data_IF_105764324120
#
_entry.id   IF_105764324120
#
_cell.length_a   1.000
_cell.length_b   1.000
_cell.length_c   1.000
_cell.angle_alpha   90.00
_cell.angle_beta   90.00
_cell.angle_gamma   90.00
#
_symmetry.space_group_name_H-M   'P 1'
#
loop_
_entity.id
_entity.type
_entity.pdbx_description
1 polymer ?
#
# COMPACT_ATOMS: atom_id res chain seq x y z
N UNK A 1 2.83 -23.05 -13.40
CA UNK A 1 2.47 -21.94 -12.86
C UNK A 1 3.86 -20.82 -13.04
N UNK A 2 4.09 -20.40 -13.54
CA UNK A 2 5.62 -19.26 -13.17
C UNK A 2 5.24 -17.81 -13.18
N UNK A 3 5.57 -17.15 -11.86
CA UNK A 3 5.14 -16.15 -11.63
C UNK A 3 6.42 -15.26 -11.08
N UNK A 4 6.86 -13.99 -11.17
CA UNK A 4 7.64 -13.10 -11.26
C UNK A 4 7.40 -12.16 -10.28
N UNK A 5 7.98 -11.69 -9.24
CA UNK A 5 7.85 -10.94 -8.40
C UNK A 5 8.97 -9.65 -8.29
N UNK A 6 8.63 -8.49 -8.86
CA UNK A 6 9.30 -7.35 -9.58
C UNK A 6 9.92 -6.14 -8.10
N UNK A 7 10.88 -6.56 -7.81
CA UNK A 7 11.06 -6.11 -6.17
C UNK A 7 11.21 -6.59 -5.35
N UNK A 8 12.34 -7.10 -4.98
CA UNK A 8 12.83 -7.45 -3.73
C UNK A 8 13.10 -7.12 -2.39
N UNK A 9 12.02 -6.02 -2.00
CA UNK A 9 12.37 -5.19 -0.76
C UNK A 9 11.86 -6.40 0.53
N UNK A 10 11.10 -5.32 1.43
CA UNK A 10 10.25 -5.48 2.83
C UNK A 10 9.28 -6.48 2.76
N UNK A 11 8.40 -5.63 1.86
CA UNK A 11 6.98 -6.60 1.16
C UNK A 11 7.30 -7.35 0.45
N UNK A 12 8.14 -7.07 -1.10
CA UNK A 12 8.33 -7.81 -2.00
C UNK A 12 8.69 -9.35 -1.85
N UNK A 13 9.70 -9.50 -1.09
CA UNK A 13 10.14 -11.03 0.00
C UNK A 13 9.47 -11.20 0.71
N UNK A 14 8.37 -10.64 1.55
CA UNK A 14 7.03 -11.46 2.10
C UNK A 14 6.08 -12.16 0.82
N UNK A 15 6.01 -11.08 0.18
CA UNK A 15 5.13 -11.76 -1.02
C UNK A 15 5.46 -13.51 -1.61
N UNK A 16 6.73 -12.83 -1.83
CA UNK A 16 7.64 -14.28 -3.10
C UNK A 16 7.59 -15.17 -1.84
N UNK A 17 7.97 -15.12 -0.40
CA UNK A 17 7.88 -16.48 0.32
C UNK A 17 6.22 -16.63 0.42
N UNK A 18 5.54 -15.76 0.76
CA UNK A 18 4.30 -16.56 0.81
C UNK A 18 3.41 -17.34 -0.66
N UNK A 19 3.87 -16.82 -1.78
CA UNK A 19 3.68 -17.73 -2.91
C UNK A 19 4.12 -19.07 -2.70
N UNK A 20 5.66 -18.78 -2.38
CA UNK A 20 6.82 -20.27 -2.83
C UNK A 20 6.16 -21.26 -1.97
N UNK A 21 5.18 -20.99 -0.58
CA UNK A 21 5.03 -21.75 0.18
C UNK A 21 3.59 -22.77 -0.55
N UNK A 22 3.20 -22.25 -1.87
CA UNK A 22 2.38 -22.96 -2.68
C UNK A 22 2.81 -23.81 -3.64
N UNK A 23 3.01 -24.89 -3.24
CA UNK A 23 3.40 -25.71 -3.86
C UNK A 23 3.75 -26.09 -5.79
N UNK A 24 2.57 -25.42 -6.53
CA UNK A 24 2.19 -25.41 -7.73
C UNK A 24 2.61 -23.97 -8.24
N UNK A 25 3.48 -23.24 -7.58
CA UNK A 25 3.87 -22.20 -8.52
C UNK A 25 5.47 -22.01 -7.91
N UNK A 26 5.40 -21.68 -9.51
CA UNK A 26 7.40 -21.51 -9.84
C UNK A 26 7.43 -20.16 -9.02
N UNK A 27 8.13 -19.57 -8.33
CA UNK A 27 8.17 -18.06 -7.85
C UNK A 27 9.35 -17.84 -8.18
N UNK A 28 9.91 -16.67 -8.94
CA UNK A 28 11.46 -15.93 -9.48
C UNK A 28 10.61 -14.57 -8.70
N UNK A 29 12.06 -14.17 -8.07
CA UNK A 29 12.12 -12.38 -7.73
C UNK A 29 13.14 -12.02 -7.99
N UNK A 30 13.03 -10.54 -8.71
CA UNK A 30 13.67 -9.78 -9.32
C UNK A 30 13.92 -8.55 -9.25
N UNK A 31 15.56 -8.37 -9.02
CA UNK A 31 16.08 -6.96 -7.64
C UNK A 31 17.27 -6.67 -8.54
N UNK A 32 17.56 -4.80 -8.42
CA UNK A 32 18.53 -4.73 -8.82
C UNK A 32 19.97 -5.12 -7.56
N UNK A 33 19.31 -5.58 -6.50
CA UNK A 33 19.95 -5.65 -5.02
C UNK A 33 20.38 -7.21 -4.94
N UNK A 34 21.46 -8.00 -5.48
CA UNK A 34 22.04 -9.17 -4.65
C UNK A 34 21.89 -9.57 -3.35
N UNK A 35 22.05 -8.42 -2.52
CA UNK A 35 21.79 -8.24 -1.12
C UNK A 35 20.21 -8.90 -0.41
N UNK A 36 19.04 -8.40 -1.44
CA UNK A 36 17.91 -8.38 -1.00
C UNK A 36 17.63 -9.75 -1.75
N UNK A 37 18.23 -10.14 -2.82
CA UNK A 37 17.01 -11.51 -3.53
C UNK A 37 18.05 -12.53 -2.58
N UNK A 38 19.41 -12.54 -2.49
CA UNK A 38 20.01 -13.65 -1.80
C UNK A 38 19.71 -13.82 -0.17
N UNK A 39 19.18 -12.34 0.56
CA UNK A 39 18.01 -12.98 1.63
C UNK A 39 17.04 -13.84 1.63
N UNK A 40 16.03 -13.38 0.14
CA UNK A 40 14.63 -14.09 0.25
C UNK A 40 14.97 -16.17 -0.45
N UNK A 41 16.26 -15.99 -1.15
CA UNK A 41 16.58 -17.19 -1.56
C UNK A 41 17.31 -18.36 -0.20
N UNK A 42 17.61 -17.07 0.93
CA UNK A 42 17.80 -18.36 2.12
C UNK A 42 16.40 -18.97 2.82
N UNK A 43 15.23 -18.02 2.90
CA UNK A 43 14.68 -18.19 3.46
C UNK A 43 13.13 -19.39 2.42
N UNK A 44 13.16 -19.28 0.99
CA UNK A 44 11.85 -19.83 0.45
C UNK A 44 12.85 -20.38 -0.88
N UNK A 45 12.06 -21.55 -1.41
CA UNK A 45 12.07 -22.05 -2.70
C UNK A 45 12.43 -21.74 -3.57
N UNK A 46 12.41 -20.00 -3.84
CA UNK A 46 12.52 -19.26 -5.48
C UNK A 46 13.85 -19.06 -5.75
N UNK A 47 13.60 -18.67 -7.19
CA UNK A 47 14.77 -18.19 -8.34
C UNK A 47 15.06 -16.96 -7.93
N UNK A 48 16.25 -16.45 -8.25
CA UNK A 48 16.59 -14.50 -8.79
C UNK A 48 17.09 -14.58 -9.59
N UNK A 49 16.69 -13.00 -9.86
CA UNK A 49 17.13 -12.55 -11.47
C UNK A 49 17.57 -11.27 -10.93
N UNK A 50 18.73 -10.64 -11.10
CA UNK A 50 19.14 -9.47 -11.11
C UNK A 50 18.49 -8.70 -12.39
N UNK A 51 17.98 -7.04 -11.72
CA UNK A 51 17.09 -6.55 -12.88
C UNK A 51 16.92 -4.68 -12.44
N UNK A 52 17.88 -4.48 -13.25
CA UNK A 52 17.79 -2.79 -13.04
C UNK A 52 16.11 -2.12 -14.22
N UNK A 53 15.42 -1.99 -13.23
CA UNK A 53 13.60 -1.69 -13.45
C UNK A 53 14.01 -0.34 -13.77
N UNK A 54 14.90 0.58 -13.60
CA UNK A 54 14.67 2.04 -13.97
C UNK A 54 15.15 1.54 -15.96
N UNK A 55 15.69 0.66 -16.29
CA UNK A 55 16.18 0.65 -17.75
C UNK A 55 14.94 0.64 -18.63
N UNK A 56 14.63 1.26 -19.51
CA UNK A 56 13.61 0.98 -20.59
C UNK A 56 13.80 -0.33 -21.35
N UNK A 57 12.28 -1.36 -21.33
CA UNK A 57 12.30 -2.35 -21.69
C UNK A 57 12.80 -3.25 -20.65
N UNK A 58 13.61 -3.04 -19.58
CA UNK A 58 13.88 -4.55 -18.56
C UNK A 58 12.75 -4.90 -17.63
N UNK A 59 11.94 -4.53 -17.62
CA UNK A 59 10.63 -4.83 -17.09
C UNK A 59 10.50 -5.81 -18.31
N UNK A 60 10.20 -5.35 -19.41
CA UNK A 60 9.00 -6.47 -20.50
C UNK A 60 9.89 -7.56 -20.70
N UNK A 61 11.40 -7.45 -20.82
CA UNK A 61 12.21 -8.11 -21.16
C UNK A 61 12.24 -9.51 -20.22
N UNK A 62 11.83 -8.92 -18.85
CA UNK A 62 11.97 -9.80 -17.39
C UNK A 62 10.98 -11.00 -17.19
N UNK A 63 9.70 -10.18 -17.72
CA UNK A 63 8.38 -10.82 -17.56
C UNK A 63 8.06 -11.88 -18.84
N UNK A 64 9.06 -11.87 -19.86
CA UNK A 64 8.77 -12.67 -20.98
C UNK A 64 8.16 -14.08 -20.98
N UNK A 65 9.29 -14.63 -20.10
CA UNK A 65 9.28 -16.24 -20.08
C UNK A 65 8.36 -16.89 -18.79
N UNK A 66 7.52 -15.51 -18.36
CA UNK A 66 6.40 -15.83 -16.74
C UNK A 66 4.94 -15.67 -17.25
N UNK A 67 4.78 -16.25 -16.39
CA UNK A 67 2.69 -16.58 -16.72
C UNK A 67 2.27 -15.19 -16.48
N UNK A 68 2.87 -14.37 -15.16
CA UNK A 68 1.97 -13.74 -14.56
C UNK A 68 3.14 -12.93 -13.65
N UNK A 69 2.95 -11.81 -13.62
CA UNK A 69 3.85 -10.37 -12.95
C UNK A 69 3.31 -10.36 -11.23
N UNK A 70 3.95 -9.72 -10.80
CA UNK A 70 3.62 -9.07 -8.95
C UNK A 70 4.43 -8.39 -9.15
N UNK A 71 3.72 -6.94 -8.68
CA UNK A 71 4.85 -5.31 -8.66
C UNK A 71 5.01 -5.26 -7.48
N UNK A 72 5.97 -4.94 -6.85
CA UNK A 72 6.42 -4.44 -5.51
C UNK A 72 7.82 -3.77 -5.25
N UNK A 73 8.22 -2.53 -6.88
CA UNK A 73 8.94 -1.71 -6.64
C UNK A 73 8.50 -0.71 -6.22
N UNK A 74 9.87 0.86 -5.92
CA UNK A 74 9.07 2.00 -5.36
C UNK A 74 8.49 2.18 -6.48
N UNK A 75 7.43 3.38 -5.73
CA UNK A 75 5.92 4.02 -6.61
C UNK A 75 6.98 4.79 -7.96
N UNK A 76 8.26 5.45 -7.85
CA UNK A 76 8.36 6.31 -8.77
C UNK A 76 8.62 5.42 -10.24
N UNK A 77 8.92 3.82 -10.16
CA UNK A 77 8.82 3.19 -11.22
C UNK A 77 7.75 2.62 -11.31
N UNK A 78 6.31 2.09 -10.47
CA UNK A 78 5.87 1.41 -10.20
C UNK A 78 4.57 2.04 -11.52
N UNK A 79 4.47 2.99 -12.12
CA UNK A 79 3.22 3.35 -13.62
C UNK A 79 3.91 2.42 -14.95
N UNK A 80 5.59 2.90 -14.98
CA UNK A 80 6.50 2.60 -16.21
C UNK A 80 6.19 1.03 -16.08
N UNK A 81 7.22 0.92 -15.00
CA UNK A 81 6.53 -0.97 -14.49
C UNK A 81 5.17 -1.63 -15.03
N UNK A 82 4.19 -1.29 -14.52
CA UNK A 82 2.67 -1.50 -15.19
C UNK A 82 2.68 -1.16 -16.67
N UNK A 83 2.80 -0.32 -17.32
CA UNK A 83 2.67 -0.48 -18.83
C UNK A 83 3.78 -1.57 -19.50
N UNK A 84 5.06 -1.50 -18.51
CA UNK A 84 5.64 -2.74 -19.64
C UNK A 84 5.12 -3.92 -19.61
N UNK A 85 4.63 -4.27 -18.17
CA UNK A 85 3.88 -5.80 -17.92
C UNK A 85 2.96 -6.01 -18.87
N UNK A 86 1.88 -4.60 -19.06
CA UNK A 86 0.42 -4.74 -20.08
C UNK A 86 0.74 -4.72 -21.32
N UNK A 87 1.94 -4.11 -21.83
CA UNK A 87 2.88 -4.23 -23.27
C UNK A 87 2.93 -5.75 -23.25
N UNK A 88 4.01 -6.25 -22.38
CA UNK A 88 4.44 -7.79 -22.90
C UNK A 88 3.26 -9.00 -22.77
N UNK A 89 1.70 -8.53 -22.20
CA UNK A 89 0.05 -9.36 -22.35
C UNK A 89 0.33 -9.78 -21.29
N UNK A 90 0.99 -9.58 -20.17
CA UNK A 90 1.06 -10.31 -18.85
C UNK A 90 0.02 -9.62 -17.79
N UNK A 91 -0.82 -10.73 -16.60
CA UNK A 91 -1.99 -10.24 -15.51
C UNK A 91 -0.80 -10.10 -14.57
N UNK A 92 -1.00 -8.93 -14.30
CA UNK A 92 -0.11 -8.65 -12.78
C UNK A 92 -1.04 -7.91 -11.91
N UNK A 93 -0.67 -8.40 -10.30
CA UNK A 93 -0.96 -7.42 -8.73
C UNK A 93 -0.03 -6.69 -8.40
N UNK A 94 -0.36 -5.44 -8.01
CA UNK A 94 0.74 -4.47 -7.69
C UNK A 94 0.71 -3.75 -6.55
N UNK A 95 1.74 -3.18 -5.50
CA UNK A 95 1.30 -3.03 -4.54
C UNK A 95 2.32 -1.41 -4.42
N UNK A 96 2.46 -0.92 -5.41
CA UNK A 96 3.37 0.03 -5.82
C UNK A 96 2.62 1.33 -6.10
N UNK A 97 2.96 2.33 -5.01
CA UNK A 97 2.45 3.43 -4.53
C UNK A 97 3.22 4.65 -5.87
N UNK A 98 2.57 4.21 -6.90
CA UNK A 98 2.87 5.31 -7.97
C UNK A 98 2.09 6.57 -7.84
N UNK A 99 2.99 7.81 -7.75
CA UNK A 99 1.98 9.21 -7.84
C UNK A 99 1.10 9.31 -9.29
N UNK A 100 1.58 8.26 -10.27
CA UNK A 100 0.71 8.60 -11.81
C UNK A 100 -0.71 7.76 -11.47
N UNK A 101 -1.76 8.37 -12.29
CA UNK A 101 -3.09 7.64 -12.50
C UNK A 101 -3.14 6.37 -13.09
N UNK A 102 -2.92 5.16 -12.72
CA UNK A 102 -2.80 3.75 -12.91
C UNK A 102 -4.01 3.73 -13.92
N UNK A 103 -5.31 4.67 -14.10
CA UNK A 103 -6.35 3.98 -14.76
C UNK A 103 -6.67 4.42 -16.06
N UNK A 104 -5.20 5.45 -16.72
CA UNK A 104 -4.45 6.06 -17.60
C UNK A 104 -4.47 4.69 -18.53
N UNK A 105 -3.56 3.40 -17.66
CA UNK A 105 -3.44 2.05 -18.52
C UNK A 105 -4.66 1.29 -18.94
N UNK A 106 -6.04 1.44 -18.71
CA UNK A 106 -6.98 1.04 -18.22
C UNK A 106 -7.46 0.24 -20.08
N UNK A 107 -7.47 1.37 -21.21
CA UNK A 107 -7.30 1.22 -22.10
C UNK A 107 -6.27 0.02 -23.02
N UNK A 108 -5.47 0.18 -22.66
CA UNK A 108 -4.33 -0.73 -23.01
C UNK A 108 -4.34 -1.94 -22.22
N UNK A 109 -4.55 -1.75 -21.43
CA UNK A 109 -4.82 -3.50 -20.34
C UNK A 109 -6.12 -4.10 -20.84
N UNK A 110 -7.46 -3.46 -21.26
CA UNK A 110 -8.57 -4.13 -22.00
C UNK A 110 -7.85 -4.83 -23.55
N UNK A 111 -7.49 -4.09 -24.22
CA UNK A 111 -6.64 -4.37 -25.28
C UNK A 111 -5.97 -5.08 -25.47
N UNK A 112 -5.37 -6.03 -24.50
CA UNK A 112 -3.95 -6.86 -24.26
C UNK A 112 -4.96 -7.86 -23.20
N UNK A 113 -6.12 -7.55 -23.12
CA UNK A 113 -6.90 -9.10 -22.53
C UNK A 113 -6.33 -8.89 -21.04
N UNK A 114 -5.86 -8.57 -20.11
CA UNK A 114 -5.23 -8.70 -18.93
C UNK A 114 -5.33 -8.04 -17.82
N UNK A 115 -5.36 -8.82 -16.82
CA UNK A 115 -5.86 -8.36 -15.61
C UNK A 115 -4.85 -7.35 -14.77
N UNK A 116 -5.02 -6.06 -14.15
CA UNK A 116 -3.94 -5.54 -13.74
C UNK A 116 -4.85 -4.70 -12.43
N UNK A 117 -4.83 -5.34 -11.03
CA UNK A 117 -4.75 -5.24 -10.30
C UNK A 117 -3.85 -4.33 -9.19
N UNK A 118 -4.10 -2.92 -9.38
CA UNK A 118 -3.18 -1.98 -8.76
C UNK A 118 -3.34 -1.81 -7.39
N UNK A 119 -2.54 -1.04 -6.72
CA UNK A 119 -2.79 -0.10 -5.11
C UNK A 119 -3.37 -1.59 -4.36
N UNK A 120 -2.64 -2.86 -4.34
CA UNK A 120 -3.16 -3.55 -3.82
C UNK A 120 -2.41 -4.38 -2.48
N UNK A 121 -2.23 -3.27 -1.70
CA UNK A 121 -1.61 -3.52 -0.62
C UNK A 121 -2.55 -3.24 0.96
N UNK A 122 -2.35 -2.95 1.62
CA UNK A 122 -3.09 -2.63 2.81
C UNK A 122 -3.47 -1.32 3.07
N UNK A 123 -2.96 -0.04 2.33
CA UNK A 123 -3.63 1.13 2.17
C UNK A 123 -2.78 2.08 1.66
N UNK A 124 -3.41 1.94 0.01
CA UNK A 124 -4.33 1.82 -0.24
C UNK A 124 -4.79 0.10 -0.61
N UNK A 125 -5.78 -0.60 -0.76
CA UNK A 125 -5.57 -1.92 -0.89
C UNK A 125 -6.63 -2.51 -0.29
N UNK A 126 -6.14 -3.04 0.95
CA UNK A 126 -7.43 -3.80 1.85
C UNK A 126 -8.47 -2.48 2.27
N UNK A 127 -8.04 -1.18 2.33
CA UNK A 127 -8.81 0.29 2.77
C UNK A 127 -10.11 0.55 2.05
N UNK A 128 -9.26 0.29 0.39
CA UNK A 128 -10.34 0.26 -0.91
C UNK A 128 -11.31 -0.72 -0.65
N UNK A 129 -10.98 -2.14 -0.72
CA UNK A 129 -11.90 -3.68 -0.70
C UNK A 129 -12.60 -3.27 0.14
N UNK A 130 -12.28 -2.93 1.57
CA UNK A 130 -13.21 -3.24 2.87
C UNK A 130 -14.60 -1.68 2.34
N UNK A 131 -14.26 -0.64 1.83
CA UNK A 131 -14.80 0.62 1.88
C UNK A 131 -15.81 0.10 0.27
N UNK A 132 -15.06 -0.86 -0.60
CA UNK A 132 -15.41 -1.32 -2.08
C UNK A 132 -17.20 -1.63 -1.03
N UNK A 133 -16.92 -3.35 -0.44
CA UNK A 133 -17.68 -4.17 0.10
C UNK A 133 -18.91 -3.41 0.94
N UNK A 134 -18.13 -2.77 1.81
CA UNK A 134 -19.13 -2.38 2.67
C UNK A 134 -20.64 -1.16 2.08
N UNK A 135 -19.77 -0.23 1.27
CA UNK A 135 -20.54 -0.04 0.14
C UNK A 135 -21.78 -0.24 -0.82
N UNK A 136 -21.12 -1.81 -1.35
CA UNK A 136 -21.96 -2.79 -1.90
C UNK A 136 -23.41 -3.18 -1.36
N UNK A 137 -22.81 -3.27 0.24
CA UNK A 137 -24.13 -3.58 0.83
C UNK A 137 -25.31 -2.77 1.83
N UNK A 138 -24.93 -1.91 1.11
CA UNK A 138 -26.02 -0.11 1.40
C UNK A 138 -26.94 0.10 0.38
N UNK A 139 -28.08 0.79 0.30
CA UNK A 139 -28.49 1.49 -0.80
C UNK A 139 -28.11 2.61 -1.18
N UNK A 140 -27.55 3.42 -0.04
CA UNK A 140 -26.84 4.52 -0.34
C UNK A 140 -25.46 5.09 0.85
N UNK A 141 -24.38 4.73 0.23
CA UNK A 141 -23.12 5.09 1.02
C UNK A 141 -22.73 6.84 0.74
N UNK A 142 -22.97 7.12 2.26
CA UNK A 142 -23.26 8.47 2.28
C UNK A 142 -21.53 9.22 3.03
N UNK A 143 -20.69 8.39 3.56
CA UNK A 143 -19.47 8.71 3.77
C UNK A 143 -18.28 7.49 3.85
N UNK A 144 -16.95 7.56 3.61
CA UNK A 144 -16.03 6.75 4.04
C UNK A 144 -15.08 7.79 4.77
N UNK A 145 -14.68 6.90 5.99
CA UNK A 145 -13.15 7.60 6.53
C UNK A 145 -12.62 5.84 6.80
N UNK A 146 -11.31 6.28 6.36
CA UNK A 146 -10.19 5.42 6.74
C UNK A 146 -8.98 6.30 6.98
N UNK A 147 -8.76 5.25 8.24
CA UNK A 147 -7.72 5.22 9.41
C UNK A 147 -6.63 4.39 9.06
N UNK A 148 -4.85 5.05 8.93
CA UNK A 148 -4.40 3.63 9.04
C UNK A 148 -2.49 4.28 8.95
N UNK A 149 -2.37 3.42 9.85
CA UNK A 149 -0.93 3.86 10.34
C UNK A 149 0.16 2.51 10.66
N UNK A 150 1.46 2.71 10.53
CA UNK A 150 2.64 1.76 11.06
C UNK A 150 3.18 2.47 12.02
N UNK A 151 3.86 1.66 12.99
CA UNK A 151 4.12 2.37 14.33
C UNK A 151 5.00 1.25 14.86
N UNK A 152 6.34 2.12 15.77
CA UNK A 152 7.18 1.03 16.93
C UNK A 152 6.15 0.88 17.94
N UNK A 153 6.29 -0.49 18.15
CA UNK A 153 5.85 -0.76 19.38
C UNK A 153 6.49 -0.11 20.81
N UNK A 154 7.65 0.61 20.96
CA UNK A 154 8.37 1.44 21.49
C UNK A 154 8.47 2.47 20.58
N UNK A 155 8.70 3.83 21.88
CA UNK A 155 8.52 5.45 21.36
C UNK A 155 9.58 5.79 21.84
N UNK A 156 10.18 5.91 20.47
CA UNK A 156 12.04 6.67 20.50
C UNK A 156 11.76 7.67 19.99
N UNK A 157 12.22 8.43 20.93
CA UNK A 157 12.02 10.74 21.25
C UNK A 157 13.72 10.50 19.51
N UNK A 158 13.70 11.08 18.88
CA UNK A 158 12.58 12.55 19.02
C UNK A 158 11.33 12.32 18.27
N UNK A 159 11.01 11.45 17.25
CA UNK A 159 10.35 11.55 16.28
C UNK A 159 9.21 10.61 16.71
N UNK A 160 9.25 9.48 17.27
CA UNK A 160 8.68 8.12 17.75
C UNK A 160 7.97 7.36 16.41
N UNK A 161 8.67 7.10 15.56
CA UNK A 161 8.48 6.89 14.54
C UNK A 161 9.67 5.70 13.80
N UNK A 162 9.30 4.66 12.79
CA UNK A 162 9.93 4.29 12.46
C UNK A 162 9.64 3.57 10.82
N UNK A 163 10.41 3.75 9.90
CA UNK A 163 10.11 3.38 8.58
C UNK A 163 9.63 1.76 8.41
N UNK A 164 8.41 1.78 7.88
CA UNK A 164 8.23 0.18 7.75
C UNK A 164 7.63 0.06 6.34
N UNK A 165 8.00 0.82 5.41
CA UNK A 165 8.17 0.79 4.27
C UNK A 165 8.88 1.44 3.51
N UNK A 166 8.47 1.97 1.81
CA UNK A 166 9.78 3.19 1.63
C UNK A 166 10.05 4.06 2.10
N UNK A 167 11.05 4.59 2.15
CA UNK A 167 11.36 5.71 3.07
C UNK A 167 11.12 6.78 2.06
N UNK A 168 11.17 7.18 0.79
CA UNK A 168 10.82 8.27 -0.27
C UNK A 168 9.45 8.61 -0.30
N UNK A 169 8.43 7.39 -0.44
CA UNK A 169 6.98 7.45 -0.31
C UNK A 169 6.50 7.84 1.02
N UNK A 170 7.81 8.30 2.52
CA UNK A 170 7.20 8.50 3.99
C UNK A 170 7.02 10.05 3.60
N UNK A 171 8.31 10.69 2.85
CA UNK A 171 8.02 12.20 2.93
C UNK A 171 7.23 12.50 2.24
N UNK A 172 7.31 11.57 1.68
CA UNK A 172 5.53 12.38 0.53
C UNK A 172 4.13 12.40 0.70
N UNK A 173 4.53 11.66 1.76
CA UNK A 173 2.98 11.99 2.75
C UNK A 173 3.33 13.19 3.50
N UNK A 174 4.20 13.79 3.55
CA UNK A 174 3.90 14.75 4.79
C UNK A 174 4.24 16.36 3.63
N UNK A 175 4.39 15.70 2.20
CA UNK A 175 4.30 16.97 1.64
C UNK A 175 2.94 16.81 0.48
N UNK A 176 2.95 15.89 0.06
CA UNK A 176 1.87 15.89 -0.82
C UNK A 176 0.15 16.15 -0.70
N UNK A 177 -0.08 17.14 -1.35
CA UNK A 177 -1.45 17.66 -1.26
C UNK A 177 -2.74 16.41 -1.14
N UNK A 178 -3.39 16.24 -0.04
CA UNK A 178 -4.32 15.15 0.22
C UNK A 178 -5.60 15.57 -0.53
N UNK A 179 -5.89 14.59 -1.49
CA UNK A 179 -7.37 14.76 -1.83
C UNK A 179 -8.53 14.09 -1.16
N UNK A 180 -9.21 15.02 -0.97
CA UNK A 180 -10.63 13.63 -0.21
C UNK A 180 -11.69 14.72 -0.80
N UNK A 181 -12.85 13.90 -0.70
CA UNK A 181 -14.19 14.09 -1.04
C UNK A 181 -14.82 14.44 0.02
N UNK A 182 -15.56 15.66 -0.87
CA UNK A 182 -16.81 16.66 0.19
C UNK A 182 -17.68 17.33 -0.45
N UNK A 183 -19.17 16.78 -0.10
CA UNK A 183 -19.98 17.50 -0.91
C UNK A 183 -20.56 16.06 -2.32
N UNK A 184 -19.29 15.18 -2.40
CA UNK A 184 -19.12 15.20 -3.64
C UNK A 184 -18.54 15.64 -4.84
N UNK A 185 -17.67 16.40 -4.24
CA UNK A 185 -16.31 17.22 -5.20
C UNK A 185 -15.54 16.79 -4.73
N UNK A 186 -14.07 16.52 -5.41
CA UNK A 186 -12.64 16.73 -5.13
C UNK A 186 -12.55 17.83 -4.46
N UNK A 187 -11.54 17.90 -3.09
CA UNK A 187 -11.32 19.03 -2.45
C UNK A 187 -9.53 18.62 -2.35
N UNK A 188 -8.69 19.24 -2.60
CA UNK A 188 -7.22 19.12 -2.13
C UNK A 188 -7.13 19.78 -0.95
N UNK A 189 -6.48 19.10 0.16
CA UNK A 189 -6.17 19.81 1.50
C UNK A 189 -4.36 19.48 1.86
N UNK A 190 -4.25 20.36 2.56
CA UNK A 190 -2.50 20.70 2.88
C UNK A 190 -2.50 18.78 3.35
N UNK A 191 -1.62 18.25 2.83
CA UNK A 191 -0.67 17.61 3.62
C UNK A 191 -0.54 17.79 5.53
N UNK A 192 -0.74 17.25 6.29
CA UNK A 192 -0.68 17.00 7.86
C UNK A 192 -1.98 18.00 8.41
N UNK A 193 -2.50 18.22 7.30
CA UNK A 193 -3.74 19.02 7.70
C UNK A 193 -4.95 18.12 8.71
N UNK A 194 -5.85 19.17 9.38
CA UNK A 194 -7.37 18.64 10.13
C UNK A 194 -6.70 17.31 11.16
N UNK A 195 -5.80 17.74 12.12
CA UNK A 195 -5.19 17.04 12.88
C UNK A 195 -6.56 16.73 13.39
N UNK A 196 -6.39 15.51 14.20
CA UNK A 196 -7.27 14.82 15.39
C UNK A 196 -6.52 13.82 16.33
N UNK A 197 -6.97 13.45 17.34
CA UNK A 197 -6.70 12.38 18.01
C UNK A 197 -8.00 11.33 17.96
N UNK A 198 -7.64 10.43 18.19
CA UNK A 198 -8.19 8.96 17.85
C UNK A 198 -8.04 7.79 18.66
N UNK A 199 -8.79 7.20 19.72
CA UNK A 199 -8.44 6.17 20.36
C UNK A 199 -8.49 4.97 20.17
N UNK A 200 -7.42 3.93 19.91
CA UNK A 200 -7.71 2.42 19.45
C UNK A 200 -7.64 1.46 20.62
N UNK A 201 -8.85 0.98 20.99
CA UNK A 201 -8.59 0.13 21.87
C UNK A 201 -7.42 -1.01 21.99
N UNK A 202 -6.84 -1.34 23.25
CA UNK A 202 -5.05 -1.76 23.24
C UNK A 202 -4.10 -1.23 22.79
N UNK A 203 -4.43 -0.10 22.23
CA UNK A 203 -3.36 0.81 21.13
C UNK A 203 -3.10 2.28 22.47
N UNK A 204 -4.01 2.66 22.91
CA UNK A 204 -4.15 4.24 23.15
C UNK A 204 -4.94 5.10 21.98
N UNK A 205 -4.37 6.50 22.51
CA UNK A 205 -4.68 7.83 21.78
C UNK A 205 -3.57 7.57 20.54
N UNK A 206 -3.79 7.78 19.56
CA UNK A 206 -3.09 8.08 18.02
C UNK A 206 -3.58 9.47 17.25
N UNK A 207 -2.51 10.10 17.15
CA UNK A 207 -2.82 11.33 15.89
C UNK A 207 -3.11 10.88 14.71
N UNK A 208 -4.17 11.38 13.80
CA UNK A 208 -4.54 11.30 12.73
C UNK A 208 -4.57 12.63 11.77
N UNK A 209 -3.91 12.67 10.80
CA UNK A 209 -3.62 13.64 9.94
C UNK A 209 -4.31 13.33 8.11
N UNK A 210 -4.44 14.47 6.86
CA UNK A 210 -5.16 14.12 5.91
C UNK A 210 -4.05 13.44 5.06
N UNK A 211 -3.46 12.64 4.59
CA UNK A 211 -3.05 11.99 3.46
C UNK A 211 -3.66 12.03 2.40
N UNK A 212 -3.36 11.69 0.92
CA UNK A 212 -3.30 11.25 -0.13
C UNK A 212 -3.76 9.79 -0.83
N UNK A 213 -4.32 8.65 0.14
CA UNK A 213 -4.40 7.71 0.15
C UNK A 213 -5.76 7.16 -0.11
N UNK A 214 -6.86 7.91 -0.22
CA UNK A 214 -8.43 7.97 -1.21
C UNK A 214 -7.90 6.77 -2.34
N UNK A 215 -6.82 7.55 -3.85
CA UNK A 215 -6.42 6.90 -4.79
C UNK A 215 -8.25 6.54 -5.73
N UNK A 216 -8.01 5.35 -6.64
CA UNK A 216 -9.27 5.24 -6.99
C UNK A 216 -10.27 5.73 -6.52
N UNK A 217 -10.63 5.49 -5.21
CA UNK A 217 -11.81 5.64 -4.80
C UNK A 217 -12.88 7.08 -4.92
N UNK A 218 -11.98 7.99 -5.26
CA UNK A 218 -12.61 8.77 -5.92
C UNK A 218 -12.88 9.03 -7.26
N UNK A 219 -12.89 8.15 -8.11
CA UNK A 219 -13.06 8.46 -9.52
C UNK A 219 -14.35 6.65 -9.45
N UNK A 220 -14.49 6.04 -8.69
CA UNK A 220 -14.83 4.77 -9.03
C UNK A 220 -16.00 4.93 -7.98
N UNK A 221 -16.28 5.29 -6.92
CA UNK A 221 -17.24 5.18 -5.68
C UNK A 221 -18.02 6.62 -5.62
N UNK A 222 -19.00 6.11 -5.63
CA UNK A 222 -20.38 7.58 -5.42
C UNK A 222 -20.48 7.88 -3.78
N UNK A 223 -20.07 8.10 -3.67
CA UNK A 223 -20.01 8.34 -1.86
C UNK A 223 -19.78 9.96 -1.54
N UNK A 224 -20.19 10.49 -1.00
CA UNK A 224 -20.26 12.13 -1.45
C UNK A 224 -19.16 13.00 -0.03
N UNK A 225 -18.84 12.06 0.73
CA UNK A 225 -18.11 12.39 1.48
C UNK A 225 -16.80 11.20 2.24
N UNK A 226 -15.87 11.70 1.27
CA UNK A 226 -14.58 10.76 1.57
C UNK A 226 -13.21 10.99 2.11
N UNK A 227 -12.76 10.73 3.15
CA UNK A 227 -11.21 11.17 3.53
C UNK A 227 -10.43 9.73 3.96
N UNK A 228 -8.95 9.89 4.03
CA UNK A 228 -8.22 9.18 4.82
C UNK A 228 -7.20 9.87 5.28
N UNK A 229 -6.60 9.71 6.55
CA UNK A 229 -5.48 9.93 7.48
C UNK A 229 -4.92 9.04 7.92
N UNK A 230 -3.24 9.78 7.56
CA UNK A 230 -2.44 8.32 8.31
C UNK A 230 -2.12 9.03 9.80
N UNK A 231 -1.97 7.72 10.58
CA UNK A 231 -2.08 7.35 11.84
C UNK A 231 -0.39 7.29 12.45
N UNK A 232 0.09 8.74 13.40
CA UNK A 232 0.88 8.40 13.82
C UNK A 232 1.06 8.46 15.88
N UNK A 233 1.82 8.15 16.31
CA UNK A 233 1.84 8.98 17.81
C UNK A 233 1.77 10.57 18.13
N UNK A 234 1.22 10.64 19.03
CA UNK A 234 0.53 12.22 19.18
C UNK A 234 1.47 12.79 19.26
N UNK A 235 1.54 14.42 18.08
CA UNK A 235 3.21 15.49 18.26
C UNK A 235 3.84 15.20 17.06
N UNK A 236 3.24 14.26 16.43
CA UNK A 236 4.35 13.67 14.92
C UNK A 236 3.89 14.61 13.58
N UNK A 237 2.54 15.02 13.60
CA UNK A 237 2.58 15.77 12.64
C UNK A 237 2.59 17.75 12.88
N UNK A 238 2.94 17.98 14.22
CA UNK A 238 3.78 19.05 14.15
C UNK A 238 4.96 19.12 14.29
N UNK A 239 6.00 18.29 13.94
CA UNK A 239 7.17 17.67 14.29
C UNK A 239 7.80 17.72 12.59
N UNK A 240 6.39 17.64 11.88
CA UNK A 240 6.84 17.45 10.05
C UNK A 240 6.34 18.65 9.84
N UNK A 241 5.46 19.36 10.33
CA UNK A 241 4.89 20.43 9.45
C UNK A 241 6.34 21.03 9.66
N UNK A 242 6.75 21.49 10.88
CA UNK A 242 8.35 22.15 11.32
C UNK A 242 8.95 22.02 10.73
N UNK A 243 9.38 20.77 9.91
CA UNK A 243 10.44 20.42 9.08
C UNK A 243 9.91 21.23 7.50
N UNK A 244 8.88 20.91 7.13
CA UNK A 244 8.17 21.07 5.65
C UNK A 244 8.12 22.84 5.64
N UNK A 245 7.29 23.71 6.82
CA UNK A 245 7.72 24.81 6.81
C UNK A 245 9.18 25.56 7.09
N UNK A 246 9.69 24.86 6.81
CA UNK A 246 11.52 25.69 7.59
C UNK A 246 12.17 25.30 5.77
N UNK A 247 11.34 24.11 5.69
CA UNK A 247 12.22 23.86 3.86
C UNK A 247 12.78 22.85 3.88
N UNK A 248 13.38 22.02 5.17
CA UNK A 248 13.68 20.76 4.92
C UNK A 248 13.40 19.72 3.75
N UNK A 249 12.00 19.97 3.42
CA UNK A 249 11.49 19.31 2.32
C UNK A 249 11.69 19.20 0.80
N UNK A 250 12.08 21.06 1.15
CA UNK A 250 12.78 21.16 -0.42
C UNK A 250 13.16 20.81 -1.38
N UNK A 251 12.75 20.37 -2.67
CA UNK A 251 13.34 20.11 -3.82
C UNK A 251 14.53 21.34 -4.65
N UNK A 252 13.90 22.31 -4.38
CA UNK A 252 15.08 23.33 -5.12
C UNK A 252 16.50 23.33 -4.76
N UNK A 253 17.27 23.44 -4.99
CA UNK A 253 19.14 23.82 -4.72
C UNK A 253 19.19 25.10 -3.59
N UNK A 254 19.66 24.51 -2.73
CA UNK A 254 19.70 25.70 -2.10
C UNK A 254 21.60 25.70 -2.08
N UNK A 255 22.53 27.33 -2.06
CA UNK A 255 23.67 27.38 -1.81
C UNK A 255 23.87 27.28 -0.75
N UNK A 256 24.76 26.47 -0.45
CA UNK A 256 25.88 26.10 1.27
C UNK A 256 27.32 26.17 1.00
N UNK A 257 27.92 26.93 1.31
CA UNK A 257 29.52 27.12 1.37
C UNK A 257 29.83 27.15 -0.23
N UNK A 258 29.11 27.31 -1.54
CA UNK A 258 29.41 27.50 -2.26
C UNK A 258 29.02 25.96 -3.14
N UNK A 259 28.47 24.93 -2.51
CA UNK A 259 27.96 23.96 -3.16
C UNK A 259 26.07 24.15 -2.92
N UNK A 260 25.83 23.64 -3.86
CA UNK A 260 24.65 23.07 -4.01
C UNK A 260 23.75 21.98 -3.96
N UNK A 261 23.03 22.33 -2.56
CA UNK A 261 22.28 21.12 -2.13
C UNK A 261 20.91 20.85 -1.94
N UNK A 262 20.50 19.93 -2.33
CA UNK A 262 18.89 19.99 -2.10
C UNK A 262 18.20 19.98 -0.79
N UNK A 263 17.53 20.36 0.06
CA UNK A 263 17.09 20.28 1.04
C UNK A 263 16.77 18.58 1.91
N UNK A 264 16.12 18.34 1.11
CA UNK A 264 15.18 16.93 0.81
C UNK A 264 16.57 16.00 0.96
N UNK A 265 17.46 16.04 0.41
CA UNK A 265 18.63 14.94 0.31
C UNK A 265 19.30 14.77 1.43
N UNK A 266 19.42 15.86 1.95
CA UNK A 266 20.42 16.37 3.28
C UNK A 266 19.60 15.63 4.30
N UNK A 267 18.20 15.96 4.45
CA UNK A 267 17.20 15.55 5.52
C UNK A 267 16.83 14.23 5.36
N UNK A 268 16.41 13.39 4.33
CA UNK A 268 16.58 12.28 3.93
C UNK A 268 17.93 11.72 4.62
N UNK A 269 19.00 11.84 4.35
CA UNK A 269 20.18 11.23 4.50
C UNK A 269 20.17 11.50 6.34
N UNK A 270 19.66 12.44 6.72
CA UNK A 270 19.78 12.71 8.45
C UNK A 270 18.95 11.49 8.89
N UNK A 271 17.88 11.57 8.38
CA UNK A 271 16.26 11.11 9.37
C UNK A 271 16.08 9.52 8.58
N UNK A 272 16.53 8.96 7.29
CA UNK A 272 16.18 7.71 7.42
C UNK A 272 17.10 7.05 8.44
N UNK A 273 18.58 7.08 8.57
CA UNK A 273 19.16 6.54 9.61
C UNK A 273 18.74 6.51 10.78
N UNK A 274 18.01 7.25 11.27
CA UNK A 274 17.30 7.31 13.06
C UNK A 274 15.37 6.79 12.99
N UNK A 275 15.28 6.48 11.10
CA UNK A 275 14.00 6.22 11.31
C UNK A 275 13.78 4.94 10.89
N UNK A 276 14.92 4.27 10.64
CA UNK A 276 15.24 2.65 10.28
C UNK A 276 14.80 1.58 11.25
N UNK A 277 13.67 0.85 11.04
CA UNK A 277 13.60 -0.43 12.01
C UNK A 277 14.79 -1.08 12.87
N UNK A 278 15.31 -1.17 13.33
CA UNK A 278 16.53 -1.87 13.99
C UNK A 278 16.34 -3.58 13.91
N UNK A 279 17.45 -4.08 13.39
CA UNK A 279 16.83 -5.43 14.06
C UNK A 279 16.46 -5.42 15.65
N UNK A 280 15.48 -6.60 15.80
CA UNK A 280 14.69 -6.69 17.46
C UNK A 280 13.44 -5.59 17.83
N UNK A 281 13.73 -4.69 17.01
CA UNK A 281 12.51 -3.66 17.01
C UNK A 281 11.12 -4.12 16.67
N UNK A 282 10.19 -3.64 17.51
CA UNK A 282 9.05 -4.21 16.66
C UNK A 282 7.91 -3.15 16.52
N UNK A 283 7.20 -3.43 15.61
CA UNK A 283 5.89 -2.71 14.81
C UNK A 283 4.78 -3.18 14.84
N UNK A 284 3.79 -2.15 14.74
CA UNK A 284 2.44 -2.90 14.42
C UNK A 284 1.62 -1.99 13.35
N UNK A 285 0.91 -2.28 13.03
CA UNK A 285 -0.29 -1.94 12.05
C UNK A 285 -1.63 -1.53 12.24
N UNK A 286 -2.13 -0.39 12.27
CA UNK A 286 -3.38 -0.43 12.74
C UNK A 286 -4.10 0.75 11.57
N UNK A 287 -5.67 -0.15 11.49
CA UNK A 287 -6.14 0.59 10.20
C UNK A 287 -7.98 0.49 11.19
N UNK A 288 -8.30 1.39 10.77
CA UNK A 288 -9.87 1.68 10.58
C UNK A 288 -10.43 2.27 9.37
N UNK A 289 -11.28 1.44 8.71
CA UNK A 289 -12.55 1.49 7.45
C UNK A 289 -13.59 2.25 8.31
N UNK A 290 -14.67 2.90 8.05
CA UNK A 290 -15.80 3.42 8.43
C UNK A 290 -16.62 4.11 7.17
N UNK A 291 -17.47 3.09 7.10
CA UNK A 291 -18.63 3.59 5.78
C UNK A 291 -20.22 3.88 6.83
N UNK A 292 -20.37 4.73 6.10
CA UNK A 292 -21.97 4.85 6.96
C UNK A 292 -23.17 5.26 5.79
N UNK A 293 -24.16 5.18 5.62
CA UNK A 293 -24.76 5.25 4.69
C UNK A 293 -26.62 4.32 5.40
N UNK A 294 -27.16 4.48 4.50
CA UNK A 294 -28.77 3.90 4.06
C UNK A 294 -28.67 2.27 3.83
N UNK A 295 -29.18 1.86 4.23
CA UNK A 295 -29.76 0.14 3.94
C UNK A 295 -31.19 0.18 4.38
N UNK A 296 -32.28 0.13 3.50
CA UNK A 296 -33.57 -0.42 4.03
C UNK A 296 -34.31 0.97 4.70
N UNK A 297 -33.89 2.30 4.12
CA UNK A 297 -34.18 3.47 4.57
C UNK A 297 -34.23 3.39 6.11
N UNK A 298 -33.29 2.79 6.34
CA UNK A 298 -32.44 2.67 7.78
C UNK A 298 -30.89 3.56 7.49
N UNK A 299 -30.35 4.22 8.64
CA UNK A 299 -28.92 4.39 8.43
C UNK A 299 -28.04 3.09 9.72
N UNK A 300 -26.78 3.09 8.85
CA UNK A 300 -26.32 1.85 8.66
C UNK A 300 -24.43 2.19 9.05
N UNK A 301 -24.02 1.66 9.71
CA UNK A 301 -22.21 2.02 9.37
C UNK A 301 -21.50 0.74 10.01
N UNK A 302 -20.91 0.06 9.00
CA UNK A 302 -19.48 -0.83 8.95
C UNK A 302 -18.65 -0.15 9.34
N UNK A 303 -17.60 -1.03 10.32
CA UNK A 303 -16.41 -0.51 10.90
C UNK A 303 -15.68 -1.53 10.59
N UNK A 304 -14.77 -1.62 10.23
CA UNK A 304 -13.56 -2.62 9.80
C UNK A 304 -12.28 -1.92 10.88
N UNK A 305 -12.13 -3.18 11.90
CA UNK A 305 -10.58 -2.50 12.50
C UNK A 305 -9.49 -3.58 12.35
N UNK A 306 -8.45 -3.23 12.15
CA UNK A 306 -7.09 -4.14 12.23
C UNK A 306 -6.35 -3.27 13.40
N UNK A 307 -5.71 -4.97 14.01
CA UNK A 307 -4.55 -4.22 14.89
C UNK A 307 -3.63 -5.49 14.68
N UNK A 308 -2.39 -5.59 13.87
CA UNK A 308 -1.15 -6.44 13.28
C UNK A 308 -0.31 -5.59 14.23
N UNK A 309 0.63 -6.95 14.31
CA UNK A 309 2.13 -6.82 15.28
C UNK A 309 2.82 -7.79 14.61
N UNK A 310 4.13 -7.42 14.37
CA UNK A 310 4.79 -7.72 14.12
C UNK A 310 5.00 -9.47 14.37
N UNK A 311 5.01 -10.54 13.76
CA UNK A 311 5.41 -12.04 13.58
C UNK A 311 6.95 -12.27 14.24
N UNK A 312 7.04 -12.45 15.62
CA UNK A 312 8.67 -13.29 16.25
C UNK A 312 9.06 -14.61 15.23
N UNK A 313 8.03 -14.75 15.22
CA UNK A 313 8.31 -16.47 14.58
C UNK A 313 8.50 -16.72 13.52
N UNK A 314 7.63 -16.14 12.34
CA UNK A 314 8.85 -15.82 10.96
C UNK A 314 9.75 -14.58 10.77
N UNK A 315 9.79 -13.88 12.14
CA UNK A 315 10.45 -12.44 11.99
C UNK A 315 10.41 -11.47 10.82
N UNK A 316 9.07 -11.31 11.05
CA UNK A 316 8.18 -10.15 9.58
C UNK A 316 7.47 -9.18 10.12
N UNK A 317 7.77 -7.60 9.88
CA UNK A 317 6.62 -7.02 10.21
C UNK A 317 5.73 -6.92 9.95
N UNK A 318 4.60 -6.22 10.64
CA UNK A 318 3.32 -6.11 10.18
C UNK A 318 2.39 -5.45 8.73
N UNK A 319 3.27 -4.10 8.88
CA UNK A 319 3.29 -3.66 7.55
C UNK A 319 3.59 -4.82 6.12
N UNK A 320 4.51 -5.14 6.45
CA UNK A 320 5.44 -6.21 5.56
C UNK A 320 3.75 -7.85 5.36
N UNK A 321 3.89 -8.05 6.01
CA UNK A 321 2.22 -9.19 6.33
C UNK A 321 1.13 -8.72 5.71
N UNK A 322 0.31 -7.28 6.19
CA UNK A 322 -0.64 -7.02 6.06
C UNK A 322 -0.77 -6.56 4.50
N UNK A 323 0.16 -5.49 3.99
CA UNK A 323 0.46 -5.59 2.57
C UNK A 323 0.76 -6.69 1.73
N UNK A 324 1.73 -7.15 2.14
CA UNK A 324 2.33 -8.31 1.05
C UNK A 324 1.18 -9.77 1.01
N UNK A 325 0.66 -10.31 2.04
CA UNK A 325 -0.34 -10.80 1.92
C UNK A 325 -1.73 -10.53 1.34
N UNK A 326 -2.20 -9.81 1.58
CA UNK A 326 -3.08 -8.97 0.44
C UNK A 326 -2.92 -9.45 -0.94
N UNK A 327 -1.79 -9.04 -1.46
CA UNK A 327 -1.39 -9.00 -2.69
C UNK A 327 -0.95 -10.35 -3.02
N UNK A 328 -0.57 -11.03 -2.14
CA UNK A 328 0.01 -12.67 -2.58
C UNK A 328 -1.16 -13.78 -2.68
N UNK A 329 -2.24 -13.39 -2.03
CA UNK A 329 -3.65 -14.07 -2.38
C UNK A 329 -4.33 -14.07 -3.20
N UNK A 330 -4.43 -12.51 -3.82
CA UNK A 330 -4.93 -11.94 -5.09
C UNK A 330 -3.87 -12.45 -5.96
N UNK A 331 -2.79 -12.89 -5.97
CA UNK A 331 -2.41 -13.29 -7.12
C UNK A 331 -2.21 -14.24 -7.65
N UNK A 332 -2.59 -15.28 -6.42
CA UNK A 332 -3.31 -16.92 -6.35
C UNK A 332 -4.63 -16.54 -6.43
N UNK A 333 -5.32 -15.74 -6.62
CA UNK A 333 -6.72 -15.39 -7.54
C UNK A 333 -6.90 -15.31 -8.84
N UNK A 334 -6.19 -14.21 -9.11
CA UNK A 334 -5.82 -14.29 -10.69
C UNK A 334 -5.52 -15.45 -10.90
N UNK A 335 -3.93 -15.66 -10.58
CA UNK A 335 -3.53 -17.11 -11.60
C UNK A 335 -4.43 -18.33 -11.07
N UNK A 336 -5.10 -18.49 -10.70
CA UNK A 336 -6.30 -19.71 -10.87
C UNK A 336 -7.39 -19.09 -11.56
N UNK A 337 -7.62 -18.19 -12.17
CA UNK A 337 -8.77 -17.91 -12.87
C UNK A 337 -9.61 -17.25 -11.85
N UNK A 338 -9.92 -17.46 -10.81
CA UNK A 338 -11.00 -16.57 -9.76
C UNK A 338 -11.15 -15.78 -9.52
N UNK A 339 -10.21 -14.71 -10.02
CA UNK A 339 -10.38 -13.22 -10.49
C UNK A 339 -9.93 -13.03 -12.20
N UNK A 340 -10.58 -12.12 -12.46
CA UNK A 340 -10.76 -12.41 -14.24
C UNK A 340 -11.17 -10.70 -14.88
N UNK A 341 -10.95 -9.77 -13.79
CA UNK A 341 -11.16 -8.18 -14.31
C UNK A 341 -10.01 -7.78 -15.26
N UNK A 342 -10.73 -8.23 -16.53
CA UNK A 342 -9.83 -7.03 -17.97
C UNK A 342 -10.41 -6.17 -17.70
N UNK A 343 -8.61 -5.47 -17.96
CA UNK A 343 -8.50 -4.23 -17.89
C UNK A 343 -7.58 -3.45 -16.35
N UNK A 344 -7.26 -2.39 -16.01
CA UNK A 344 -7.18 -1.73 -15.28
C UNK A 344 -8.09 -1.86 -13.90
N UNK A 345 -7.52 -2.62 -12.59
CA UNK A 345 -8.79 -3.00 -11.36
C UNK A 345 -8.33 -2.49 -10.29
N UNK A 346 -9.28 -1.51 -9.53
CA UNK A 346 -8.85 -0.99 -8.31
C UNK A 346 -9.82 -1.79 -7.53
N UNK A 347 -9.46 -1.90 -6.28
CA UNK A 347 -9.02 -2.58 -5.21
C UNK A 347 -10.93 -2.74 -4.91
N UNK A 348 -11.32 -1.77 -4.41
CA UNK A 348 -12.65 -1.43 -4.09
C UNK A 348 -13.88 -2.53 -5.14
N UNK A 349 -13.40 -3.15 -6.34
CA UNK A 349 -14.16 -3.64 -7.31
C UNK A 349 -13.84 -5.07 -6.75
N UNK A 350 -12.42 -5.66 -5.90
CA UNK A 350 -12.21 -6.76 -5.16
C UNK A 350 -13.70 -6.83 -4.43
N UNK A 351 -13.60 -5.81 -3.52
CA UNK A 351 -14.47 -5.49 -2.34
C UNK A 351 -15.84 -5.55 -2.90
N UNK A 352 -16.62 -5.44 -4.13
CA UNK A 352 -17.84 -5.44 -4.69
C UNK A 352 -17.95 -7.11 -5.51
N UNK A 353 -16.62 -8.05 -5.38
CA UNK A 353 -17.04 -9.38 -5.67
C UNK A 353 -17.12 -10.19 -4.22
N UNK A 354 -18.31 -10.42 -3.46
CA UNK A 354 -18.48 -11.15 -2.29
C UNK A 354 -18.18 -11.99 -2.20
N UNK A 355 -18.04 -12.92 -3.39
CA UNK A 355 -16.96 -14.51 -3.04
C UNK A 355 -15.63 -14.31 -3.03
N UNK A 356 -14.90 -13.53 -4.11
CA UNK A 356 -13.74 -13.22 -3.99
C UNK A 356 -13.38 -12.34 -2.15
N UNK A 357 -14.27 -11.50 -2.38
CA UNK A 357 -13.54 -10.65 -0.94
C UNK A 357 -13.74 -11.58 0.33
N UNK A 358 -14.89 -13.05 0.64
CA UNK A 358 -14.65 -13.89 1.36
C UNK A 358 -13.84 -14.98 1.73
N UNK A 359 -13.09 -14.88 0.28
CA UNK A 359 -12.24 -16.01 -0.06
C UNK A 359 -10.78 -14.98 0.42
N UNK A 360 -10.53 -13.58 0.46
CA UNK A 360 -9.42 -13.06 0.51
C UNK A 360 -9.25 -12.73 2.56
N UNK A 361 -10.32 -12.63 2.79
CA UNK A 361 -10.91 -12.39 4.39
C UNK A 361 -10.31 -13.78 5.33
N UNK A 362 -11.10 -14.84 4.54
CA UNK A 362 -10.56 -16.19 5.29
C UNK A 362 -8.96 -16.33 5.24
N UNK A 363 -8.50 -16.16 4.05
CA UNK A 363 -6.92 -16.31 3.33
C UNK A 363 -5.96 -15.50 4.46
N UNK A 364 -6.44 -14.53 4.44
CA UNK A 364 -5.58 -13.19 5.39
C UNK A 364 -6.10 -14.04 6.87
N UNK A 365 -7.09 -14.42 7.66
CA UNK A 365 -7.16 -14.98 8.66
C UNK A 365 -6.69 -16.40 8.98
N UNK A 366 -5.87 -16.93 7.83
CA UNK A 366 -4.93 -18.41 8.12
C UNK A 366 -4.00 -18.08 8.29
N UNK A 367 -3.69 -16.35 7.79
CA UNK A 367 -2.08 -15.80 8.00
C UNK A 367 -2.14 -14.93 9.42
N UNK A 368 -2.95 -15.31 10.04
CA UNK A 368 -3.29 -14.35 11.39
C UNK A 368 -3.48 -12.64 11.26
N UNK A 369 -3.58 -12.43 9.66
CA UNK A 369 -4.19 -10.98 9.60
C UNK A 369 -5.67 -11.24 9.93
N UNK A 370 -6.19 -10.12 11.02
CA UNK A 370 -7.94 -10.35 11.21
C UNK A 370 -8.43 -8.82 11.07
N UNK A 371 -9.26 -9.01 10.10
CA UNK A 371 -10.26 -7.23 10.39
C UNK A 371 -11.34 -8.04 10.79
N UNK A 372 -11.82 -7.32 12.09
CA UNK A 372 -12.99 -7.63 13.20
C UNK A 372 -13.65 -6.29 12.60
N UNK A 373 -15.13 -6.68 12.05
CA UNK A 373 -15.98 -6.01 11.67
C UNK A 373 -17.19 -5.61 12.86
N UNK A 374 -18.15 -4.40 12.58
CA UNK A 374 -18.99 -3.94 13.81
C UNK A 374 -19.79 -3.23 12.79
N UNK A 375 -21.01 -3.43 13.01
CA UNK A 375 -22.19 -3.14 12.17
C UNK A 375 -23.41 -2.31 13.29
N UNK A 376 -23.24 -1.15 13.13
CA UNK A 376 -24.46 -0.21 14.17
C UNK A 376 -25.39 0.45 13.40
#
# INVERSE_FOLDING_TARGET
MKIIVLGCGLVGGVIAKDLAADGNLEVTVADRSREAIDRVLRQAPVRGEIVDFSKPGAVRDAVSDFDMAVGAVPGFLGYNMLKEVIEAGKNIVDISFAPEDSMQLDSLAKQKEVTVLVDCGVAPGMSNILAGYAASLMDEAESCEILVGGLPVERYWPYEYRIVFSPLDTIDEYIRPARVMENGRIVEKEALSEVELVDFPGIGTLEAFNTDGLRTLLKTMKIPNMKEKTLRYPGHAEKMRMLRETGFFGSEPVEVGGVKVRPIDLTARLLFPMWKLKEGEKEFTVMRVTVKGKKDGREIKYTYNLVDYFDERTNTTSMARTTGFTCSIMARLVAKGQFTHKGVCPPEFVGQNHEVFKILLEELRKRGVIYKETIS
#
